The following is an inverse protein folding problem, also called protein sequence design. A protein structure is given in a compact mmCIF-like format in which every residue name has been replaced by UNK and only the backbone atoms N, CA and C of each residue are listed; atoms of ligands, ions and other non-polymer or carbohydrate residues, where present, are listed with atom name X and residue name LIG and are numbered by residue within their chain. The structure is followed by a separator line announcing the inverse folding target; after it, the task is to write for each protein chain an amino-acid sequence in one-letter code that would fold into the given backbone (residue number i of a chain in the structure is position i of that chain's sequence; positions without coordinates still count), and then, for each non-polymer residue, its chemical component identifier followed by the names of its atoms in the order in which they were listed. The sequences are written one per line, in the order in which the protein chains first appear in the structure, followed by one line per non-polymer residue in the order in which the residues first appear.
data_IF_443954658240
#
_entry.id   IF_443954658240
#
_cell.length_a   1.000
_cell.length_b   1.000
_cell.length_c   1.000
_cell.angle_alpha   90.00
_cell.angle_beta   90.00
_cell.angle_gamma   90.00
#
_symmetry.space_group_name_H-M   'P 1'
#
loop_
_entity.id
_entity.type
_entity.pdbx_description
1 polymer ?
#
# COMPACT_ATOMS: atom_id res chain seq x y z
N UNK A 1 8.31 -2.13 -7.43
CA UNK A 1 9.15 -2.93 -6.85
C UNK A 1 8.84 -4.76 -7.01
N UNK A 2 10.11 -5.36 -6.70
CA UNK A 2 10.52 -6.66 -7.56
C UNK A 2 9.33 -7.53 -6.16
N UNK A 3 9.20 -8.50 -6.11
CA UNK A 3 8.45 -9.50 -5.30
C UNK A 3 9.23 -9.13 -4.09
N UNK A 4 10.69 -9.46 -4.18
CA UNK A 4 11.78 -9.36 -3.10
C UNK A 4 11.78 -8.16 -2.52
N UNK A 5 11.74 -7.21 -2.77
CA UNK A 5 11.84 -5.88 -2.72
C UNK A 5 10.70 -5.55 -1.94
N UNK A 6 9.41 -6.31 -2.18
CA UNK A 6 8.15 -5.94 -1.38
C UNK A 6 8.18 -6.57 -0.07
N UNK A 7 8.59 -7.81 0.05
CA UNK A 7 8.83 -8.95 0.33
C UNK A 7 9.83 -8.34 1.79
N UNK A 8 10.66 -7.87 1.22
CA UNK A 8 11.55 -6.86 2.46
C UNK A 8 11.54 -5.60 3.19
N UNK A 9 10.62 -4.99 2.68
CA UNK A 9 10.08 -3.88 2.84
C UNK A 9 9.04 -3.72 3.92
N UNK A 10 8.45 -4.50 3.47
CA UNK A 10 7.05 -4.54 3.93
C UNK A 10 6.64 -5.48 5.22
N UNK A 11 7.51 -6.59 5.32
CA UNK A 11 6.94 -7.74 6.16
C UNK A 11 7.37 -7.57 7.56
N UNK A 12 6.52 -7.34 8.51
CA UNK A 12 7.03 -6.77 9.86
C UNK A 12 6.82 -5.25 10.27
N UNK A 13 6.56 -4.51 9.28
CA UNK A 13 6.57 -3.30 9.42
C UNK A 13 4.79 -2.30 9.42
N UNK A 14 4.76 -1.75 9.62
CA UNK A 14 3.81 -0.67 10.32
C UNK A 14 3.70 0.60 8.85
N UNK A 15 2.90 0.39 8.24
CA UNK A 15 2.53 1.76 7.62
C UNK A 15 1.39 2.52 7.55
N UNK A 16 2.22 4.08 7.70
CA UNK A 16 1.55 4.85 7.88
C UNK A 16 1.07 6.29 6.66
N UNK A 17 0.44 6.06 6.35
CA UNK A 17 -0.43 6.88 4.50
C UNK A 17 -1.26 7.92 4.65
N UNK A 18 -1.76 8.10 3.49
CA UNK A 18 -3.15 8.95 3.21
C UNK A 18 -3.59 8.43 1.67
N UNK A 19 -4.62 8.53 1.52
CA UNK A 19 -5.08 8.62 0.66
C UNK A 19 -5.25 9.45 -0.79
N UNK A 20 -5.59 9.28 -1.87
CA UNK A 20 -5.24 10.56 -2.57
C UNK A 20 -6.68 11.68 -2.15
N UNK A 21 -7.37 11.23 -1.28
CA UNK A 21 -8.41 12.11 -1.12
C UNK A 21 -7.74 12.55 0.24
N UNK A 22 -6.81 12.59 0.83
CA UNK A 22 -6.04 13.11 1.93
C UNK A 22 -6.31 12.25 3.32
N UNK A 23 -7.76 11.18 2.99
CA UNK A 23 -7.55 10.43 4.32
C UNK A 23 -6.46 9.84 4.64
N UNK A 24 -6.07 9.63 5.85
CA UNK A 24 -5.20 8.91 6.77
C UNK A 24 -5.60 7.41 6.84
N UNK A 25 -4.56 6.81 7.05
CA UNK A 25 -4.74 5.07 7.40
C UNK A 25 -3.35 4.48 7.80
N UNK A 26 -3.55 3.54 8.55
CA UNK A 26 -1.98 2.45 9.11
C UNK A 26 -2.63 1.44 8.83
N UNK A 27 -1.58 0.51 8.56
CA UNK A 27 -1.57 -0.84 8.14
C UNK A 27 -0.10 -1.24 8.35
N UNK A 28 -0.27 -2.69 9.38
CA UNK A 28 0.56 -3.30 9.88
C UNK A 28 0.59 -4.79 9.04
N UNK A 29 2.00 -5.19 8.71
CA UNK A 29 1.98 -6.17 7.83
C UNK A 29 2.84 -7.48 8.51
N UNK A 30 1.87 -8.02 9.26
CA UNK A 30 3.01 -8.83 9.98
C UNK A 30 3.84 -10.25 8.96
N UNK A 31 4.54 -10.51 9.73
CA UNK A 31 5.63 -11.42 8.84
C UNK A 31 4.77 -12.87 8.98
N UNK A 32 3.94 -13.22 9.63
CA UNK A 32 3.10 -14.24 9.39
C UNK A 32 1.77 -14.37 8.15
N UNK A 33 1.89 -13.46 7.82
CA UNK A 33 1.29 -13.30 6.88
C UNK A 33 -0.69 -12.44 7.00
N UNK A 34 -0.70 -11.69 7.75
CA UNK A 34 -2.07 -11.57 8.85
C UNK A 34 -1.44 -10.15 8.74
N UNK A 35 -2.47 -9.35 8.54
CA UNK A 35 -2.36 -8.10 8.33
C UNK A 35 -3.34 -7.13 9.29
N UNK A 36 -3.17 -5.63 9.56
CA UNK A 36 -4.40 -5.05 10.67
C UNK A 36 -4.17 -3.61 9.42
N UNK A 37 -5.57 -3.36 9.67
CA UNK A 37 -5.69 -1.61 9.00
C UNK A 37 -6.53 -1.19 9.87
N UNK A 38 -6.28 -0.15 9.80
CA UNK A 38 -7.02 1.33 10.76
C UNK A 38 -6.91 3.15 10.33
N UNK A 39 -8.40 3.12 10.14
CA UNK A 39 -8.03 4.51 9.63
C UNK A 39 -9.67 4.94 10.65
N UNK A 40 -10.00 6.71 10.05
CA UNK A 40 -10.63 6.97 10.90
C UNK A 40 -12.22 6.58 11.68
N UNK A 41 -12.74 5.66 10.76
CA UNK A 41 -13.67 5.06 10.66
C UNK A 41 -13.87 3.78 11.16
N UNK A 42 -12.87 2.75 10.74
CA UNK A 42 -13.16 2.07 11.25
C UNK A 42 -10.97 1.35 11.59
N UNK A 43 -11.23 -0.29 12.01
CA UNK A 43 -10.37 -1.63 12.18
C UNK A 43 -10.86 -2.28 11.49
N UNK A 44 -9.86 -3.14 10.56
CA UNK A 44 -10.03 -4.26 10.00
C UNK A 44 -8.90 -5.23 10.15
N UNK A 45 -9.15 -6.19 9.80
CA UNK A 45 -8.04 -7.45 9.82
C UNK A 45 -8.24 -8.43 8.38
N UNK A 46 -6.89 -8.85 8.48
CA UNK A 46 -6.75 -10.06 7.47
C UNK A 46 -5.67 -10.35 7.12
N UNK A 47 -5.86 -10.68 5.93
CA UNK A 47 -3.99 -11.41 5.21
C UNK A 47 -3.68 -10.37 4.13
N UNK A 48 -2.13 -10.37 3.88
CA UNK A 48 -1.75 -10.29 2.99
C UNK A 48 -0.83 -10.62 2.08
N UNK A 49 -0.33 -10.45 1.03
CA UNK A 49 0.50 -11.88 0.39
C UNK A 49 1.03 -10.78 -0.91
N UNK A 50 2.40 -11.06 -1.62
CA UNK A 50 2.70 -10.95 -2.98
C UNK A 50 2.23 -11.60 -4.19
N UNK A 51 2.15 -11.15 -4.87
CA UNK A 51 1.64 -11.68 -6.20
C UNK A 51 2.35 -10.83 -7.35
N UNK A 52 2.96 -11.48 -8.15
CA UNK A 52 3.63 -10.96 -9.52
C UNK A 52 3.87 -9.65 -9.42
N UNK A 53 4.42 -9.15 -8.78
CA UNK A 53 4.97 -7.85 -8.54
C UNK A 53 3.98 -6.60 -7.49
N UNK A 54 2.85 -7.17 -7.05
CA UNK A 54 1.99 -6.32 -6.46
C UNK A 54 1.89 -6.86 -5.00
N UNK A 55 1.76 -6.08 -3.92
CA UNK A 55 1.04 -6.07 -2.67
C UNK A 55 -0.16 -6.16 -2.52
N UNK A 56 -1.01 -7.52 -2.33
CA UNK A 56 -2.65 -7.58 -1.96
C UNK A 56 -2.87 -8.16 -0.87
N UNK A 57 -3.85 -7.48 -0.68
CA UNK A 57 -4.73 -7.67 0.73
C UNK A 57 -6.14 -7.70 0.85
N UNK A 58 -6.61 -8.83 1.42
CA UNK A 58 -7.70 -8.90 1.93
C UNK A 58 -8.27 -9.20 3.52
N UNK A 59 -9.64 -9.00 3.30
CA UNK A 59 -9.87 -8.60 4.84
C UNK A 59 -10.75 -9.32 5.24
N UNK A 60 -10.68 -9.96 6.51
CA UNK A 60 -11.96 -10.76 7.18
C UNK A 60 -13.05 -10.67 6.66
N UNK A 61 -13.44 -9.36 6.88
CA UNK A 61 -14.91 -9.27 6.95
C UNK A 61 -15.85 -8.33 5.83
N UNK A 62 -14.73 -8.02 4.82
CA UNK A 62 -14.78 -7.95 3.37
C UNK A 62 -13.68 -8.35 2.27
N UNK A 63 -14.03 -9.84 2.01
CA UNK A 63 -13.36 -10.25 1.02
C UNK A 63 -13.15 -9.77 -0.11
N UNK A 64 -13.15 -8.51 -0.53
CA UNK A 64 -12.76 -7.77 -1.95
C UNK A 64 -11.84 -7.54 -2.02
N UNK A 65 -10.77 -6.96 -1.17
CA UNK A 65 -9.62 -6.72 -1.57
C UNK A 65 -8.98 -6.21 -2.30
N UNK A 66 -7.80 -6.03 -2.27
CA UNK A 66 -7.37 -5.63 -3.68
C UNK A 66 -5.61 -5.99 -4.05
N UNK A 67 -5.13 -5.37 -5.20
CA UNK A 67 -3.93 -5.71 -5.24
C UNK A 67 -3.00 -4.44 -5.90
N UNK A 68 -1.79 -3.74 -4.96
CA UNK A 68 -1.37 -2.89 -5.94
C UNK A 68 -0.16 -2.49 -6.20
N UNK A 69 0.65 -2.19 -6.95
CA UNK A 69 1.71 -2.01 -7.65
C UNK A 69 2.49 -0.90 -6.72
N UNK A 70 3.90 -0.62 -6.06
CA UNK A 70 4.16 -0.47 -5.31
C UNK A 70 5.21 0.79 -5.97
N UNK A 71 5.84 1.96 -5.87
CA UNK A 71 6.68 2.40 -6.11
C UNK A 71 7.58 2.87 -5.20
N UNK A 72 8.49 3.24 -5.21
CA UNK A 72 9.64 4.20 -3.93
C UNK A 72 9.63 5.18 -4.94
N UNK A 73 9.20 6.03 -3.97
CA UNK A 73 9.75 7.36 -4.37
C UNK A 73 10.12 8.86 -3.59
N UNK A 74 11.38 7.82 -2.88
CA UNK A 74 12.09 9.18 -1.66
C UNK A 74 12.47 8.08 -0.76
N UNK A 75 13.00 8.76 0.22
CA UNK A 75 13.79 8.00 1.47
C UNK A 75 12.49 7.91 2.05
N UNK A 76 11.95 6.55 2.43
CA UNK A 76 10.97 6.01 2.99
C UNK A 76 9.71 6.37 2.67
N UNK A 77 9.25 6.80 1.46
CA UNK A 77 8.05 7.18 0.51
C UNK A 77 7.60 6.24 -0.11
N UNK A 78 6.54 5.46 -0.45
CA UNK A 78 5.94 4.67 -1.03
C UNK A 78 4.75 5.22 -1.84
N UNK A 79 4.54 4.93 -2.95
CA UNK A 79 3.22 5.30 -4.04
C UNK A 79 2.64 3.82 -4.04
N UNK A 80 1.46 3.56 -3.69
CA UNK A 80 0.79 2.12 -3.88
C UNK A 80 -0.42 2.81 -5.35
N UNK A 81 -0.25 1.59 -6.10
CA UNK A 81 -0.89 1.98 -7.19
C UNK A 81 -2.35 0.73 -7.34
N UNK A 82 -3.34 0.97 -7.36
CA UNK A 82 -4.75 -0.04 -7.37
C UNK A 82 -4.58 -0.37 -8.87
N UNK A 83 -4.43 -1.67 -8.52
CA UNK A 83 -4.24 -2.16 -10.25
C UNK A 83 -5.62 -3.25 -10.45
N UNK A 84 -6.50 -3.94 -9.53
CA UNK A 84 -6.98 -5.10 -9.39
C UNK A 84 -7.53 -6.25 -8.92
N UNK A 85 -9.13 -6.18 -8.64
CA UNK A 85 -9.11 -7.59 -7.73
C UNK A 85 -9.09 -8.68 -8.47
N UNK A 86 -9.41 -8.86 -9.86
CA UNK A 86 -9.07 -9.61 -11.21
C UNK A 86 -7.49 -9.03 -12.36
N UNK A 87 -7.58 -10.49 -12.78
CA UNK A 87 -6.47 -9.60 -13.90
C UNK A 87 -7.41 -9.22 -15.16
N UNK A 88 -8.03 -9.52 -15.42
CA UNK A 88 -8.92 -8.98 -16.35
C UNK A 88 -9.20 -7.45 -16.02
N UNK A 89 -9.25 -6.99 -15.55
CA UNK A 89 -10.03 -5.53 -14.91
C UNK A 89 -8.97 -4.45 -15.07
N UNK A 90 -7.25 -4.95 -14.43
CA UNK A 90 -6.76 -4.66 -14.89
C UNK A 90 -6.01 -3.67 -16.02
N UNK A 91 -6.62 -2.39 -15.63
CA UNK A 91 -6.57 -1.63 -17.19
C UNK A 91 -6.32 -0.14 -16.58
N UNK A 92 -5.58 0.42 -17.23
CA UNK A 92 -5.28 1.78 -16.21
C UNK A 92 -5.93 2.63 -17.10
N UNK A 93 -6.91 3.67 -16.63
CA UNK A 93 -7.22 4.90 -17.06
C UNK A 93 -6.82 5.87 -17.00
N UNK A 94 -6.25 6.09 -18.65
CA UNK A 94 -4.90 7.18 -18.15
C UNK A 94 -5.68 8.96 -17.84
N UNK A 95 -6.67 8.96 -17.83
CA UNK A 95 -6.82 10.08 -17.17
C UNK A 95 -6.56 10.25 -15.99
N UNK A 96 -6.08 9.14 -15.10
CA UNK A 96 -6.13 8.99 -13.60
C UNK A 96 -4.57 9.39 -13.69
N UNK A 97 -4.22 9.94 -13.07
CA UNK A 97 -2.58 9.86 -12.89
C UNK A 97 -2.23 9.63 -11.52
N UNK A 98 -2.50 9.41 -10.51
CA UNK A 98 -1.93 9.52 -9.51
C UNK A 98 -1.76 8.06 -8.46
N UNK A 99 -1.15 7.98 -7.64
CA UNK A 99 -1.34 7.10 -6.69
C UNK A 99 -2.82 7.11 -6.51
N UNK A 100 -2.78 5.77 -5.60
CA UNK A 100 -4.44 5.38 -5.08
C UNK A 100 -3.97 5.82 -3.23
N UNK A 101 -2.64 5.62 -3.07
CA UNK A 101 -2.23 5.61 -1.21
C UNK A 101 -0.53 5.60 -1.30
N UNK A 102 -0.44 6.81 -0.51
CA UNK A 102 0.93 6.92 -0.44
C UNK A 102 1.57 6.99 1.17
N UNK A 103 2.24 6.36 1.40
CA UNK A 103 2.93 6.47 2.75
C UNK A 103 4.32 6.15 3.03
N UNK A 104 4.40 5.85 4.18
CA UNK A 104 5.90 5.48 5.16
C UNK A 104 5.90 4.41 5.79
N UNK A 105 6.97 3.73 6.70
CA UNK A 105 7.19 3.07 7.45
C UNK A 105 7.32 3.81 8.42
N UNK A 106 6.51 3.86 9.83
CA UNK A 106 6.31 4.19 10.82
C UNK A 106 7.62 4.01 11.58
N UNK A 107 7.80 4.81 12.31
CA UNK A 107 8.96 5.25 13.06
C UNK A 107 10.22 5.78 12.38
N UNK A 108 10.23 5.99 11.29
CA UNK A 108 11.38 7.04 10.36
C UNK A 108 10.92 7.45 9.66
N UNK A 109 11.47 8.67 9.28
CA UNK A 109 11.24 10.49 8.61
C UNK A 109 10.88 9.99 7.46
N UNK A 110 10.01 9.85 6.95
CA UNK A 110 9.33 9.22 5.30
C UNK A 110 9.68 11.04 4.68
N UNK A 111 10.35 11.08 3.49
CA UNK A 111 10.41 12.08 2.20
C UNK A 111 10.56 11.56 1.19
N UNK A 112 9.51 12.37 0.50
CA UNK A 112 9.17 12.05 -0.71
C UNK A 112 9.71 13.11 -1.94
N UNK A 113 10.11 12.57 -3.14
CA UNK A 113 10.51 13.27 -3.54
C UNK A 113 10.06 14.34 -3.99
N UNK A 114 9.10 14.49 -4.56
CA UNK A 114 8.14 15.97 -4.57
C UNK A 114 8.19 17.09 -3.97
N UNK A 115 8.32 16.39 -2.95
CA UNK A 115 8.53 17.91 -1.40
C UNK A 115 9.70 18.12 -1.40
N UNK A 116 10.75 17.82 -2.64
CA UNK A 116 11.85 18.56 -2.25
C UNK A 116 11.91 19.03 -3.36
N UNK A 117 11.26 19.75 -3.98
CA UNK A 117 11.79 20.37 -4.95
C UNK A 117 10.65 22.43 -4.44
N UNK A 118 10.00 22.39 -3.16
CA UNK A 118 9.76 22.99 -2.89
C UNK A 118 10.94 24.79 -2.68
#
# INVERSE_FOLDING_TARGET
MSNEEIQKTFSGVTVEGRYGNGRPFTESYEESGRLSYNDTNRTSEGNWSIQTGTLCTIYDTDPSGGCFRVKKVGGNCFEFFFVARTVDKAHSDPVRPSWTARGSVAGQPGKCADEQTV
#
